data_IF_625307838421
#
_entry.id   IF_625307838421
#
_cell.length_a   1.000
_cell.length_b   1.000
_cell.length_c   1.000
_cell.angle_alpha   90.00
_cell.angle_beta   90.00
_cell.angle_gamma   90.00
#
_symmetry.space_group_name_H-M   'P 1'
#
loop_
_entity.id
_entity.type
_entity.pdbx_description
1 polymer ?
#
# COMPACT_ATOMS: atom_id res chain seq x y z
N UNK A 1 7.75 10.07 31.11
CA UNK A 1 7.03 9.58 32.66
C UNK A 1 5.66 9.71 32.37
N UNK A 2 4.98 9.01 33.29
CA UNK A 2 3.22 9.38 33.28
C UNK A 2 3.35 9.22 35.24
N UNK A 3 2.13 9.92 35.49
CA UNK A 3 2.05 9.92 36.35
C UNK A 3 -0.02 10.19 36.69
N UNK A 4 -0.45 9.44 38.04
CA UNK A 4 -1.58 8.96 37.93
C UNK A 4 -2.16 9.15 39.53
N UNK A 5 -2.71 10.17 40.00
CA UNK A 5 -3.94 9.49 41.52
C UNK A 5 -4.59 9.13 41.61
N UNK A 6 -5.63 9.62 40.74
CA UNK A 6 -6.45 9.13 40.04
C UNK A 6 -7.03 8.58 38.70
N UNK A 7 -8.40 8.12 38.43
CA UNK A 7 -8.27 7.63 37.36
C UNK A 7 -9.17 8.70 36.55
N UNK A 8 -9.85 9.79 37.24
CA UNK A 8 -9.87 11.04 36.29
C UNK A 8 -8.76 12.34 36.01
N UNK A 9 -7.50 11.71 36.76
CA UNK A 9 -6.47 12.56 35.69
C UNK A 9 -6.02 12.31 34.54
N UNK A 10 -6.41 11.15 34.08
CA UNK A 10 -6.52 10.76 32.52
C UNK A 10 -7.27 11.13 31.88
N UNK A 11 -6.89 11.33 30.93
CA UNK A 11 -8.22 11.97 29.84
C UNK A 11 -8.38 10.91 28.53
N UNK A 12 -9.25 10.75 28.03
CA UNK A 12 -9.66 9.59 26.63
C UNK A 12 -9.11 10.48 25.62
N UNK A 13 -8.40 9.94 24.63
CA UNK A 13 -7.56 10.19 23.30
C UNK A 13 -6.44 10.99 23.88
N UNK A 14 -6.19 11.28 24.86
CA UNK A 14 -4.50 11.99 25.26
C UNK A 14 -3.55 10.88 25.91
N UNK A 15 -2.55 11.40 25.54
CA UNK A 15 -1.20 10.29 26.32
C UNK A 15 -0.44 11.13 26.56
N UNK A 16 -0.37 12.59 27.54
CA UNK A 16 0.73 13.50 27.89
C UNK A 16 0.80 13.16 29.34
N UNK A 17 1.46 12.38 29.76
CA UNK A 17 1.97 12.15 30.99
C UNK A 17 0.89 11.91 32.36
N UNK A 18 -0.43 11.80 32.19
CA UNK A 18 -0.94 11.72 32.84
C UNK A 18 -1.93 10.09 32.59
N UNK A 19 -1.28 8.88 33.69
CA UNK A 19 -2.22 7.94 33.05
C UNK A 19 -1.49 7.16 32.15
N UNK A 20 -1.06 7.88 30.80
CA UNK A 20 -0.18 7.41 29.54
C UNK A 20 1.05 8.31 29.15
N UNK A 21 2.40 7.75 28.82
CA UNK A 21 3.15 8.64 28.42
C UNK A 21 3.45 7.80 26.68
N UNK A 22 3.64 9.20 25.33
CA UNK A 22 4.03 8.49 24.68
C UNK A 22 5.60 9.74 24.20
N UNK A 23 6.56 8.93 23.25
CA UNK A 23 7.69 9.57 22.76
C UNK A 23 7.31 9.36 21.69
N UNK A 24 7.65 9.77 20.41
CA UNK A 24 8.22 9.41 19.29
C UNK A 24 9.99 8.80 18.94
N UNK A 25 10.64 8.04 18.59
CA UNK A 25 11.72 7.09 18.27
C UNK A 25 12.22 8.46 17.37
N UNK A 26 13.05 9.01 17.76
CA UNK A 26 14.31 10.00 16.54
C UNK A 26 14.68 9.22 15.81
N UNK A 27 14.90 10.02 14.95
CA UNK A 27 15.89 8.99 13.36
C UNK A 27 17.40 8.94 13.84
N UNK A 28 17.82 8.09 13.25
CA UNK A 28 19.35 7.94 13.02
C UNK A 28 19.70 6.99 14.58
N UNK A 29 18.65 6.16 15.49
CA UNK A 29 19.17 5.35 16.27
C UNK A 29 19.62 4.05 15.82
N UNK A 30 20.21 3.53 16.38
CA UNK A 30 20.65 1.70 16.10
C UNK A 30 20.06 1.02 17.10
N UNK A 31 19.51 1.53 17.95
CA UNK A 31 18.57 0.65 18.97
C UNK A 31 17.53 1.47 20.34
N UNK A 32 17.03 0.55 20.43
CA UNK A 32 15.72 0.73 21.41
C UNK A 32 15.39 0.33 22.25
N UNK A 33 15.95 0.58 23.64
CA UNK A 33 15.47 -0.54 24.50
C UNK A 33 13.97 0.70 25.18
N UNK A 34 13.08 -0.34 25.40
CA UNK A 34 11.75 0.15 26.10
C UNK A 34 11.81 -0.30 27.14
N UNK A 35 11.52 0.08 28.73
CA UNK A 35 11.29 -0.89 29.78
C UNK A 35 10.62 0.49 30.87
N UNK A 36 9.99 -0.56 31.30
CA UNK A 36 9.14 0.19 32.50
C UNK A 36 9.71 0.21 34.02
N UNK A 37 9.39 0.78 34.66
CA UNK A 37 9.98 1.14 36.22
C UNK A 37 9.19 1.84 36.89
N UNK A 38 8.91 1.56 37.96
CA UNK A 38 7.70 2.18 38.96
C UNK A 38 8.51 2.97 40.15
N UNK A 39 8.82 4.55 40.29
CA UNK A 39 9.65 5.07 41.24
C UNK A 39 9.01 4.93 42.49
N UNK A 40 7.87 4.63 42.71
CA UNK A 40 7.04 5.04 44.26
C UNK A 40 6.27 3.49 44.65
N UNK A 41 5.65 3.67 45.93
CA UNK A 41 5.01 2.41 45.93
C UNK A 41 3.25 2.31 45.58
N UNK A 42 3.28 1.39 44.74
CA UNK A 42 2.12 1.55 43.35
C UNK A 42 0.62 0.85 44.68
N UNK A 43 0.78 0.56 45.94
CA UNK A 43 -0.01 0.05 46.22
C UNK A 43 -1.38 0.85 46.33
N UNK A 44 -1.42 2.25 46.43
CA UNK A 44 -2.56 3.05 46.36
C UNK A 44 -3.33 2.99 44.63
N UNK A 45 -2.52 2.93 43.69
CA UNK A 45 -3.33 2.71 42.43
C UNK A 45 -3.15 1.74 42.28
N UNK A 46 -3.10 0.31 42.52
CA UNK A 46 -3.22 -0.92 42.19
C UNK A 46 -4.56 -1.15 41.76
N UNK A 47 -5.46 -0.67 42.19
CA UNK A 47 -7.09 -1.06 41.87
C UNK A 47 -7.97 -0.57 40.75
N UNK A 48 -6.91 0.35 40.65
CA UNK A 48 -7.32 0.75 38.73
C UNK A 48 -6.47 0.87 38.34
N UNK A 49 -4.95 0.62 38.28
CA UNK A 49 -3.90 0.55 37.51
C UNK A 49 -2.86 -0.92 38.13
N UNK A 50 -3.61 -2.14 37.41
CA UNK A 50 -3.41 -3.78 38.01
C UNK A 50 -1.72 -3.45 37.73
N UNK A 51 -1.33 -3.02 36.52
CA UNK A 51 -0.11 -3.27 35.54
C UNK A 51 0.61 -2.04 34.92
N UNK A 52 1.58 -2.07 34.40
CA UNK A 52 2.56 -0.90 33.51
C UNK A 52 3.07 -1.96 32.40
N UNK A 53 2.63 -1.22 30.77
CA UNK A 53 3.02 -1.88 29.92
C UNK A 53 3.32 -0.98 29.23
N UNK A 54 4.87 -0.92 28.38
CA UNK A 54 5.33 0.21 27.16
C UNK A 54 5.62 -0.93 26.14
N UNK A 55 5.46 -0.04 25.42
CA UNK A 55 5.39 -1.17 23.42
C UNK A 55 5.65 0.27 22.66
N UNK A 56 6.13 -0.39 21.60
CA UNK A 56 6.51 0.46 20.62
C UNK A 56 5.28 -0.24 19.48
N UNK A 57 4.67 1.09 18.76
CA UNK A 57 3.54 1.07 17.96
C UNK A 57 3.74 2.17 16.78
N UNK A 58 2.89 1.85 15.81
CA UNK A 58 3.13 2.67 14.55
C UNK A 58 2.17 4.44 15.24
N UNK A 59 2.45 4.94 14.56
CA UNK A 59 1.87 6.69 14.58
C UNK A 59 0.63 6.54 14.44
N UNK A 60 -0.18 6.63 15.42
CA UNK A 60 -1.65 6.84 15.20
C UNK A 60 -2.14 5.42 15.72
N UNK A 61 -1.58 4.41 15.83
CA UNK A 61 -2.16 3.45 15.45
C UNK A 61 -2.51 2.50 17.03
N UNK A 62 -2.43 3.26 18.01
CA UNK A 62 -2.87 3.13 19.57
C UNK A 62 -3.34 4.58 20.05
N UNK A 63 -4.59 4.18 20.44
CA UNK A 63 -5.53 5.59 21.12
C UNK A 63 -5.44 5.03 22.54
N UNK A 64 -5.06 5.83 23.55
CA UNK A 64 -5.17 5.51 24.90
C UNK A 64 -6.94 5.64 25.21
N UNK A 65 -7.27 5.28 26.12
CA UNK A 65 -8.49 5.45 27.02
C UNK A 65 -8.85 5.28 28.47
N UNK A 66 -9.11 6.23 29.59
CA UNK A 66 -8.89 5.35 30.91
C UNK A 66 -9.12 4.54 30.93
N UNK A 67 -10.12 3.44 30.41
CA UNK A 67 -10.59 2.42 30.53
C UNK A 67 -9.27 1.70 30.61
N UNK A 68 -8.08 2.01 29.45
CA UNK A 68 -6.96 1.10 29.60
C UNK A 68 -6.08 1.25 31.06
N UNK A 69 -6.12 1.81 31.63
CA UNK A 69 -5.63 2.02 33.08
C UNK A 69 -6.02 0.46 33.91
N UNK A 70 -7.48 -0.09 33.68
CA UNK A 70 -7.54 -1.37 34.24
C UNK A 70 -7.23 -2.29 33.61
N UNK A 71 -6.47 -2.16 32.33
CA UNK A 71 -6.42 -3.52 31.52
C UNK A 71 -4.91 -4.59 32.95
N UNK A 72 -5.32 -5.46 32.08
CA UNK A 72 -3.98 -6.80 32.98
C UNK A 72 -3.05 -7.15 31.98
N UNK A 73 -1.88 -7.67 32.09
CA UNK A 73 -1.06 -7.89 31.48
C UNK A 73 -1.04 -8.65 30.65
N UNK A 74 -2.42 -9.60 30.37
CA UNK A 74 -2.79 -10.42 29.26
C UNK A 74 -3.50 -9.85 28.16
N UNK A 75 -4.23 -8.72 28.06
CA UNK A 75 -5.00 -7.51 27.60
C UNK A 75 -3.33 -7.45 26.80
N UNK A 76 -2.12 -6.55 27.38
CA UNK A 76 -1.40 -6.28 26.56
C UNK A 76 -0.40 -7.60 26.17
N UNK A 77 -0.48 -8.76 26.61
CA UNK A 77 0.07 -9.63 25.59
C UNK A 77 -0.12 -10.29 24.46
N UNK A 78 -2.05 -10.14 24.26
CA UNK A 78 -2.76 -10.34 23.37
C UNK A 78 -2.46 -9.13 22.41
N UNK A 79 -2.10 -7.88 22.55
CA UNK A 79 -2.73 -6.78 21.77
C UNK A 79 -1.50 -6.97 20.17
N UNK A 80 -2.08 -7.12 19.05
CA UNK A 80 -1.05 -7.10 17.92
C UNK A 80 -1.36 -5.40 17.46
N UNK A 81 -0.50 -5.08 17.48
CA UNK A 81 -0.14 -3.52 17.06
C UNK A 81 0.80 -3.46 16.00
N UNK A 82 0.45 -2.66 14.77
CA UNK A 82 1.22 -2.83 13.76
C UNK A 82 2.53 -1.90 14.25
N UNK A 83 3.97 -2.29 13.88
CA UNK A 83 5.31 -1.22 13.77
C UNK A 83 5.18 -1.37 12.22
N UNK A 84 5.83 0.27 11.85
CA UNK A 84 6.36 0.81 11.18
C UNK A 84 7.69 1.77 11.27
N UNK A 85 8.59 0.93 10.80
CA UNK A 85 10.05 1.75 11.18
C UNK A 85 10.44 2.30 9.86
N UNK A 86 11.18 2.80 9.78
CA UNK A 86 12.11 3.97 8.47
C UNK A 86 13.33 3.62 9.42
N UNK A 87 14.40 2.43 8.11
CA UNK A 87 15.16 1.44 8.27
C UNK A 87 16.23 1.90 7.25
N UNK A 88 17.63 1.46 7.65
CA UNK A 88 18.40 1.18 6.77
C UNK A 88 19.79 0.20 7.10
N UNK A 89 20.16 0.10 6.13
CA UNK A 89 21.82 -0.73 6.64
C UNK A 89 22.81 0.09 6.31
N UNK A 90 23.62 0.04 7.41
CA UNK A 90 25.26 0.30 7.80
C UNK A 90 25.38 2.08 7.77
N UNK A 91 26.53 2.03 7.14
CA UNK A 91 26.36 3.41 7.89
C UNK A 91 26.61 4.18 6.22
N UNK A 92 26.95 3.79 5.03
CA UNK A 92 26.88 4.60 3.46
C UNK A 92 25.74 4.32 2.87
N UNK A 93 25.86 5.08 1.93
CA UNK A 93 24.28 5.74 1.10
C UNK A 93 24.77 4.94 -0.53
N UNK A 94 23.93 5.04 -0.85
CA UNK A 94 23.96 4.66 -2.25
C UNK A 94 24.96 4.83 -3.66
N UNK A 95 25.58 6.29 -3.00
CA UNK A 95 26.57 6.77 -3.63
C UNK A 95 28.00 6.74 -3.46
N UNK A 96 28.40 5.74 -2.57
CA UNK A 96 29.22 5.54 -1.75
C UNK A 96 30.27 4.18 -2.56
N UNK A 97 30.08 4.10 -3.66
CA UNK A 97 30.30 3.20 -4.49
C UNK A 97 29.65 2.38 -5.28
N UNK A 98 30.03 1.68 -6.25
CA UNK A 98 29.38 1.23 -7.83
C UNK A 98 27.75 0.73 -7.19
N UNK A 99 26.60 1.15 -6.50
CA UNK A 99 25.24 0.74 -5.85
C UNK A 99 24.94 -0.59 -6.37
N UNK A 100 25.62 -1.42 -7.17
CA UNK A 100 25.31 -2.48 -7.97
C UNK A 100 25.76 -3.49 -7.39
N UNK A 101 26.69 -3.74 -6.27
CA UNK A 101 26.86 -4.69 -5.48
C UNK A 101 25.86 -4.87 -3.87
N UNK A 102 25.98 -3.53 -3.39
CA UNK A 102 24.90 -3.64 -2.55
C UNK A 102 23.48 -4.62 -2.87
N UNK A 103 23.09 -4.06 -3.75
CA UNK A 103 21.13 -4.41 -4.04
C UNK A 103 21.48 -6.41 -4.83
N UNK A 104 20.62 -6.64 -4.96
CA UNK A 104 20.50 -8.19 -5.84
C UNK A 104 19.91 -8.07 -6.97
N UNK A 105 19.09 -9.07 -7.68
CA UNK A 105 19.01 -8.63 -8.80
C UNK A 105 17.61 -8.29 -8.81
N UNK A 106 17.32 -7.81 -10.41
CA UNK A 106 16.30 -7.01 -10.54
C UNK A 106 15.77 -6.27 -8.91
N UNK A 107 16.60 -5.18 -8.41
CA UNK A 107 16.63 -4.54 -7.90
C UNK A 107 17.32 -2.90 -7.16
N UNK A 108 17.01 -1.91 -6.78
CA UNK A 108 18.03 -0.72 -6.90
C UNK A 108 17.63 -0.14 -5.63
N UNK A 109 19.07 0.29 -5.32
CA UNK A 109 19.59 0.92 -4.03
C UNK A 109 18.87 2.39 -4.43
N UNK A 110 18.31 2.65 -2.96
CA UNK A 110 17.71 3.88 -2.61
C UNK A 110 18.34 4.88 -0.91
N UNK A 111 18.16 5.58 -0.89
CA UNK A 111 18.98 6.52 0.13
C UNK A 111 17.59 6.73 1.13
N UNK A 112 17.84 6.27 2.29
CA UNK A 112 16.57 6.54 2.74
C UNK A 112 16.43 7.49 3.74
N UNK A 113 15.32 8.84 3.92
CA UNK A 113 14.73 9.93 4.36
C UNK A 113 15.45 10.50 5.21
N UNK A 114 15.03 9.71 5.80
CA UNK A 114 14.90 9.71 7.73
C UNK A 114 15.84 8.19 8.41
N UNK A 115 16.71 7.75 7.86
CA UNK A 115 17.82 6.62 8.59
C UNK A 115 19.01 6.97 7.65
N UNK A 116 20.23 6.33 8.50
CA UNK A 116 21.36 6.10 8.03
C UNK A 116 21.35 4.89 7.10
N UNK A 117 22.56 5.14 6.27
CA UNK A 117 22.97 3.90 5.32
C UNK A 117 21.70 3.68 3.95
N UNK A 118 21.85 2.97 3.24
CA UNK A 118 20.67 2.40 2.34
C UNK A 118 19.71 1.10 2.20
N UNK A 119 19.02 1.40 1.36
CA UNK A 119 17.61 0.58 1.30
C UNK A 119 18.41 0.28 -0.10
N UNK A 120 17.82 -1.44 -0.20
CA UNK A 120 16.80 -2.21 -1.68
C UNK A 120 15.96 -1.91 -1.93
N UNK A 121 15.03 -1.85 -2.72
CA UNK A 121 13.76 -1.85 -3.63
C UNK A 121 13.71 -2.54 -5.15
N UNK A 122 12.83 -3.43 -5.11
CA UNK A 122 12.64 -3.84 -6.02
C UNK A 122 12.85 -2.52 -7.47
N UNK A 123 13.10 -2.98 -8.64
CA UNK A 123 12.65 -2.42 -9.79
C UNK A 123 11.37 -2.23 -9.64
N UNK A 124 10.58 -1.24 -10.88
CA UNK A 124 9.17 -1.08 -11.16
C UNK A 124 9.06 -2.46 -11.87
N UNK A 125 8.20 -2.91 -11.92
CA UNK A 125 7.17 -4.14 -12.67
C UNK A 125 7.86 -5.35 -11.52
N UNK A 126 8.63 -5.26 -10.43
CA UNK A 126 9.10 -6.71 -9.43
C UNK A 126 8.73 -6.48 -8.20
N UNK A 127 8.37 -7.45 -7.76
CA UNK A 127 7.84 -7.22 -6.06
C UNK A 127 8.54 -9.15 -5.32
N UNK A 128 8.81 -8.46 -3.91
CA UNK A 128 9.33 -9.56 -3.06
C UNK A 128 10.54 -8.82 -2.24
N UNK A 129 11.58 -9.26 -1.99
CA UNK A 129 12.43 -9.15 -1.11
C UNK A 129 13.89 -8.88 -1.81
N UNK A 130 14.75 -7.56 -1.95
CA UNK A 130 15.65 -7.13 -3.04
C UNK A 130 17.12 -7.58 -2.09
N UNK A 131 16.91 -7.92 -0.86
CA UNK A 131 18.27 -8.81 -0.39
C UNK A 131 18.72 -10.22 -0.90
N UNK A 132 17.43 -10.54 -0.98
CA UNK A 132 17.79 -12.63 -0.79
C UNK A 132 17.66 -12.97 -2.73
N UNK A 133 19.03 -13.55 -3.28
CA UNK A 133 19.28 -14.02 -4.27
C UNK A 133 17.40 -14.22 -4.99
N UNK A 134 17.70 -13.60 -6.21
CA UNK A 134 16.20 -13.64 -6.63
C UNK A 134 15.21 -13.78 -6.24
N UNK A 135 15.29 -12.14 -5.79
CA UNK A 135 14.14 -12.17 -4.24
C UNK A 135 13.52 -11.58 -5.26
N UNK A 136 13.84 -10.21 -5.99
CA UNK A 136 12.87 -9.73 -6.29
C UNK A 136 11.91 -10.30 -8.10
N UNK A 137 11.45 -10.61 -8.19
CA UNK A 137 10.44 -11.68 -9.04
C UNK A 137 9.52 -10.76 -9.78
N UNK A 138 9.32 -10.77 -10.61
CA UNK A 138 8.35 -10.11 -11.78
C UNK A 138 6.62 -10.49 -10.98
N UNK A 139 6.50 -8.99 -11.42
CA UNK A 139 5.02 -8.89 -11.46
C UNK A 139 3.99 -9.11 -12.62
N UNK A 140 3.31 -10.34 -12.58
CA UNK A 140 2.40 -9.93 -13.47
C UNK A 140 0.86 -9.34 -13.30
N UNK A 141 1.30 -8.21 -13.76
CA UNK A 141 0.10 -7.41 -13.80
C UNK A 141 -0.99 -7.57 -14.57
N UNK A 142 -1.02 -8.67 -15.82
CA UNK A 142 -2.11 -9.17 -16.14
C UNK A 142 -3.17 -10.01 -15.09
N UNK A 143 -2.92 -10.81 -14.31
CA UNK A 143 -3.26 -11.50 -13.06
C UNK A 143 -3.92 -10.47 -11.86
N UNK A 144 -3.74 -8.57 -12.18
CA UNK A 144 -4.41 -7.61 -11.25
C UNK A 144 -4.43 -6.17 -12.04
N UNK A 145 -4.08 -5.14 -11.52
CA UNK A 145 -4.43 -3.76 -12.12
C UNK A 145 -3.80 -3.42 -13.04
N UNK A 146 -4.38 -3.43 -14.20
CA UNK A 146 -3.48 -3.23 -15.43
C UNK A 146 -4.70 -2.33 -16.06
N UNK A 147 -3.96 -1.61 -17.06
CA UNK A 147 -5.02 -0.56 -18.02
C UNK A 147 -5.25 -1.38 -19.20
N UNK A 148 -4.97 -2.10 -19.11
CA UNK A 148 -6.11 -3.40 -21.04
C UNK A 148 -7.68 -2.33 -20.41
N UNK A 149 -7.96 -2.80 -21.90
CA UNK A 149 -9.49 -2.40 -21.98
C UNK A 149 -10.15 -3.45 -21.38
N UNK A 150 -9.24 -5.12 -21.66
CA UNK A 150 -9.74 -6.31 -20.79
C UNK A 150 -8.59 -7.20 -20.60
N UNK A 151 -8.41 -8.33 -19.63
CA UNK A 151 -7.73 -8.68 -19.26
C UNK A 151 -7.27 -9.88 -20.24
N UNK A 152 -7.50 -9.89 -21.42
CA UNK A 152 -7.34 -11.00 -22.75
C UNK A 152 -6.57 -10.36 -23.60
N UNK A 153 -6.42 -8.70 -23.76
CA UNK A 153 -5.49 -8.30 -24.22
C UNK A 153 -4.47 -7.98 -23.70
N UNK A 154 -4.28 -8.18 -22.38
CA UNK A 154 -3.18 -7.88 -21.44
C UNK A 154 -1.85 -9.33 -21.91
N UNK A 155 -0.26 -9.18 -22.19
CA UNK A 155 0.37 -9.89 -22.25
C UNK A 155 1.41 -9.55 -21.03
N UNK A 156 1.61 -10.32 -20.36
CA UNK A 156 2.72 -10.03 -19.08
C UNK A 156 4.17 -10.58 -19.90
N UNK A 157 5.08 -9.45 -19.51
CA UNK A 157 6.97 -9.72 -19.80
C UNK A 157 7.19 -9.43 -19.36
N UNK A 158 8.97 -9.99 -18.89
CA UNK A 158 9.73 -9.37 -17.56
C UNK A 158 9.87 -8.10 -17.73
N UNK A 159 9.49 -7.65 -16.26
CA UNK A 159 9.28 -6.34 -15.83
C UNK A 159 8.37 -5.00 -16.17
N UNK A 160 7.39 -5.67 -16.38
CA UNK A 160 5.74 -5.27 -16.65
C UNK A 160 4.95 -6.24 -17.75
N UNK A 161 3.96 -5.08 -18.36
CA UNK A 161 2.97 -5.74 -19.20
C UNK A 161 2.68 -4.58 -20.59
N UNK A 162 2.03 -5.23 -21.74
CA UNK A 162 1.84 -4.50 -22.41
C UNK A 162 0.58 -4.94 -23.01
N UNK A 163 -0.86 -4.37 -23.64
CA UNK A 163 -1.94 -4.41 -24.28
C UNK A 163 -1.75 -4.70 -25.68
N UNK A 164 -2.64 -5.78 -26.15
CA UNK A 164 -2.70 -5.69 -27.76
C UNK A 164 -4.00 -6.14 -28.00
N UNK A 165 -4.85 -5.68 -29.42
CA UNK A 165 -6.05 -6.10 -29.69
C UNK A 165 -5.73 -7.32 -30.69
N UNK A 166 -6.58 -8.17 -30.58
CA UNK A 166 -6.96 -9.39 -31.03
C UNK A 166 -6.82 -8.94 -33.05
N UNK A 167 -6.89 -10.16 -33.63
CA UNK A 167 -6.76 -9.68 -34.53
C UNK A 167 -7.93 -9.57 -35.30
N UNK A 168 -8.02 -8.62 -36.18
CA UNK A 168 -9.01 -7.61 -37.43
C UNK A 168 -9.69 -6.86 -36.44
N UNK A 169 -9.01 -6.23 -35.49
CA UNK A 169 -9.42 -4.83 -34.29
C UNK A 169 -7.95 -4.09 -34.85
N UNK A 170 -8.12 -2.52 -34.19
CA UNK A 170 -7.16 -1.44 -34.42
C UNK A 170 -7.25 -0.72 -33.14
N UNK A 171 -6.24 -0.40 -33.02
CA UNK A 171 -5.97 0.60 -31.37
C UNK A 171 -4.81 -0.60 -30.50
N UNK A 172 -4.53 -0.17 -29.88
CA UNK A 172 -3.15 -0.43 -28.45
C UNK A 172 -4.58 -1.62 -27.58
N UNK A 173 -5.14 -1.41 -27.39
CA UNK A 173 -6.19 -2.34 -26.37
C UNK A 173 -6.21 -1.68 -25.33
N UNK A 174 -6.05 -0.55 -24.90
CA UNK A 174 -5.73 -0.27 -23.19
C UNK A 174 -6.97 0.85 -22.96
N UNK A 175 -7.20 0.84 -21.80
CA UNK A 175 -8.95 1.73 -21.66
C UNK A 175 -8.98 3.42 -22.11
N UNK A 176 -7.73 3.81 -22.75
CA UNK A 176 -7.90 5.23 -23.87
C UNK A 176 -7.66 5.04 -24.65
N UNK A 177 -7.53 3.92 -25.47
CA UNK A 177 -7.11 3.18 -26.96
C UNK A 177 -8.08 2.13 -27.13
N UNK A 178 -9.31 1.66 -27.10
CA UNK A 178 -9.62 0.75 -27.00
C UNK A 178 -9.55 -0.21 -28.59
N UNK A 179 -9.66 -1.39 -28.42
CA UNK A 179 -9.97 -2.33 -29.71
C UNK A 179 -11.10 -2.04 -30.41
N UNK A 180 -11.38 -1.18 -31.47
CA UNK A 180 -12.71 -1.10 -32.66
C UNK A 180 -12.37 -2.35 -33.61
N UNK A 181 -13.52 -2.61 -33.86
CA UNK A 181 -13.23 -4.06 -35.06
C UNK A 181 -13.00 -3.34 -36.46
N UNK A 182 -12.03 -4.04 -37.40
CA UNK A 182 -11.56 -3.22 -38.33
C UNK A 182 -12.60 -3.83 -39.25
N UNK A 183 -13.66 -4.88 -39.21
CA UNK A 183 -14.83 -4.61 -40.26
C UNK A 183 -15.93 -3.69 -40.45
N UNK A 184 -15.71 -2.69 -41.56
CA UNK A 184 -16.70 -2.02 -42.03
C UNK A 184 -18.21 -3.22 -41.68
N UNK A 185 -19.45 -2.92 -40.59
CA UNK A 185 -20.65 -3.28 -40.85
C UNK A 185 -21.33 -2.45 -42.03
N UNK A 186 -21.86 -3.05 -43.33
CA UNK A 186 -22.33 -1.98 -44.22
C UNK A 186 -23.79 -1.91 -43.15
N UNK A 187 -24.12 -0.84 -43.55
CA UNK A 187 -25.49 -0.60 -42.86
C UNK A 187 -26.79 -0.92 -44.06
N UNK A 188 -28.10 -1.68 -42.86
CA UNK A 188 -28.43 -2.39 -43.34
C UNK A 188 -29.95 -1.16 -43.57
N UNK A 189 -29.90 -0.45 -44.59
CA UNK A 189 -31.05 0.21 -44.86
C UNK A 189 -32.25 -0.11 -44.74
N UNK A 190 -33.49 -1.00 -44.39
CA UNK A 190 -34.33 -1.52 -44.48
C UNK A 190 -35.55 -0.40 -45.14
N UNK A 191 -35.44 0.28 -46.41
CA UNK A 191 -36.47 1.45 -46.96
C UNK A 191 -38.01 0.58 -47.04
N UNK A 192 -38.95 0.91 -46.21
CA UNK A 192 -40.71 0.47 -46.82
C UNK A 192 -41.40 1.25 -47.83
N UNK A 193 -40.08 1.02 -49.42
CA UNK A 193 -41.20 2.18 -50.32
C UNK A 193 -42.29 1.75 -50.34
N UNK A 194 -43.18 2.80 -50.68
CA UNK A 194 -44.55 3.15 -50.74
C UNK A 194 -44.08 3.83 -52.09
N UNK A 195 -44.99 2.35 -53.14
CA UNK A 195 -45.56 2.98 -54.49
C UNK A 195 -46.25 4.17 -54.75
N UNK A 196 -45.50 5.28 -54.78
CA UNK A 196 -46.41 6.22 -55.46
C UNK A 196 -46.61 6.24 -57.03
N UNK A 197 -48.01 5.74 -57.49
CA UNK A 197 -48.75 5.06 -58.73
C UNK A 197 -48.52 6.58 -59.29
N UNK A 198 -47.39 6.37 -60.32
CA UNK A 198 -47.49 7.57 -61.28
C UNK A 198 -48.78 6.96 -62.43
N UNK A 199 -49.73 8.16 -62.42
CA UNK A 199 -50.84 8.21 -62.88
C UNK A 199 -50.60 7.19 -64.61
N UNK A 200 -50.82 6.40 -64.74
CA UNK A 200 -51.00 5.76 -65.81
C UNK A 200 -51.61 6.48 -67.08
N UNK A 201 -51.10 7.41 -68.11
CA UNK A 201 -51.87 7.60 -69.45
C UNK A 201 -51.58 6.45 -69.93
N UNK A 202 -52.83 5.74 -70.74
CA UNK A 202 -52.56 4.21 -71.56
C UNK A 202 -53.44 5.43 -72.63
N UNK A 203 -52.96 5.31 -74.10
CA UNK A 203 -53.81 5.57 -75.01
C UNK A 203 -52.61 4.72 -76.20
N UNK A 204 -53.17 3.68 -76.82
CA UNK A 204 -53.16 3.95 -78.22
C UNK A 204 -54.81 3.65 -78.67
N UNK A 205 -54.98 3.88 -80.12
CA UNK A 205 -56.01 5.17 -80.33
C UNK A 205 -56.62 6.26 -79.76
#
# INVERSE_FOLDING_TARGET
>A
MAQCTEPTDAMDGECSGFGCCQASIPSGILDANVSTNTFRNRSLVRHFNPCTAAFVVAKDAFKFYRANLSDDINHYNALQLPLVLDWGIGQQNCSSDDGSYLCKDNSECNDPEHALGYRCKCKHGYSGNPYLPQGCKDVNECLGGNHCEKSIYCNNIDGGYYCKCPSGYHGNGTKTDPCISSRRLAPVLVGTERCLNLDGRRRLE
#
